data_IF_443330328717
#
_entry.id   IF_443330328717
#
_cell.length_a   1.000
_cell.length_b   1.000
_cell.length_c   1.000
_cell.angle_alpha   90.00
_cell.angle_beta   90.00
_cell.angle_gamma   90.00
#
_symmetry.space_group_name_H-M   'P 1'
#
loop_
_entity.id
_entity.type
_entity.pdbx_description
1 polymer ?
#
# COMPACT_ATOMS: atom_id res chain seq x y z
N UNK A 1 10.93 -16.26 6.62
CA UNK A 1 10.26 -15.63 6.03
C UNK A 1 10.48 -14.51 4.61
N UNK A 2 10.03 -14.92 3.49
CA UNK A 2 10.41 -13.73 2.15
C UNK A 2 9.94 -12.55 2.73
N UNK A 3 10.64 -11.67 3.33
CA UNK A 3 10.00 -10.03 3.25
C UNK A 3 9.05 -9.61 1.69
N UNK A 4 8.38 -9.64 1.24
CA UNK A 4 7.90 -9.03 0.24
C UNK A 4 8.67 -7.60 0.56
N UNK A 5 8.99 -6.98 -0.49
CA UNK A 5 9.26 -5.58 -0.55
C UNK A 5 7.99 -4.71 -0.81
N UNK A 6 8.12 -3.32 0.47
CA UNK A 6 6.87 -2.90 0.39
C UNK A 6 5.70 -3.36 1.16
N UNK A 7 5.59 -4.40 1.58
CA UNK A 7 4.67 -5.12 2.15
C UNK A 7 5.09 -6.16 3.54
N UNK A 8 4.69 -5.45 5.12
CA UNK A 8 5.49 -5.83 6.03
C UNK A 8 3.70 -6.41 6.94
N UNK A 9 4.20 -7.97 7.52
CA UNK A 9 2.94 -8.60 7.92
C UNK A 9 2.87 -7.92 9.44
N UNK A 10 1.48 -7.78 9.83
CA UNK A 10 1.60 -7.60 10.96
C UNK A 10 0.48 -8.69 11.65
N UNK A 11 1.37 -9.41 12.35
CA UNK A 11 0.47 -10.50 13.30
C UNK A 11 1.23 -9.82 14.80
N UNK A 12 0.59 -9.53 15.70
CA UNK A 12 0.85 -9.40 17.34
C UNK A 12 0.09 -10.55 17.76
N UNK A 13 0.75 -11.07 18.64
CA UNK A 13 -0.10 -12.33 19.58
C UNK A 13 -0.87 -11.87 20.81
N UNK A 14 -0.72 -10.90 20.98
CA UNK A 14 -1.80 -10.36 21.79
C UNK A 14 -2.17 -8.75 21.60
N UNK A 15 -2.46 -8.29 19.99
CA UNK A 15 -2.86 -7.07 19.79
C UNK A 15 -4.00 -7.51 18.47
N UNK A 16 -5.26 -6.52 18.73
CA UNK A 16 -6.52 -6.52 18.48
C UNK A 16 -6.41 -6.21 16.51
N UNK A 17 -5.02 -5.99 15.81
CA UNK A 17 -4.84 -5.71 14.57
C UNK A 17 -4.37 -6.98 14.01
N UNK A 18 -4.60 -7.64 13.05
CA UNK A 18 -3.70 -8.80 12.16
C UNK A 18 -4.22 -8.47 10.82
N UNK A 19 -2.99 -8.03 10.29
CA UNK A 19 -2.99 -7.09 8.80
C UNK A 19 -1.83 -7.46 8.02
N UNK A 20 -1.77 -6.92 7.07
CA UNK A 20 -0.80 -5.81 6.12
C UNK A 20 -1.05 -4.55 6.04
N UNK A 21 0.37 -4.51 6.09
CA UNK A 21 0.47 -2.82 5.70
C UNK A 21 1.28 -2.66 4.24
N UNK A 22 0.78 -2.15 3.58
CA UNK A 22 1.64 -1.20 2.37
C UNK A 22 2.25 -0.20 2.79
N UNK A 23 3.65 -0.10 2.68
CA UNK A 23 4.41 0.93 2.55
C UNK A 23 5.11 1.26 1.53
N UNK A 24 5.16 2.62 0.77
CA UNK A 24 5.97 2.83 -1.09
C UNK A 24 6.42 4.48 -0.13
N UNK A 25 7.24 4.66 -0.47
CA UNK A 25 8.08 5.88 -0.65
C UNK A 25 8.88 6.10 -1.78
N UNK A 26 8.78 6.68 -2.29
CA UNK A 26 8.75 7.37 -3.84
C UNK A 26 9.25 9.01 -4.19
N UNK A 27 9.91 9.59 -4.43
CA UNK A 27 10.18 11.10 -4.77
C UNK A 27 10.15 12.01 -3.75
N UNK A 28 10.46 11.51 -2.60
CA UNK A 28 10.05 12.11 -0.75
C UNK A 28 8.10 12.34 -0.66
N UNK A 29 7.62 11.38 -1.07
CA UNK A 29 6.58 10.96 -1.02
C UNK A 29 6.31 9.74 -0.35
N UNK A 30 5.95 9.36 0.71
CA UNK A 30 5.54 8.08 1.84
C UNK A 30 3.89 7.77 1.28
N UNK A 31 3.66 6.81 0.82
CA UNK A 31 2.31 6.68 0.65
C UNK A 31 1.67 4.96 2.02
N UNK A 32 1.19 5.05 2.61
CA UNK A 32 0.93 4.47 3.61
C UNK A 32 -0.59 3.83 3.38
N UNK A 33 -0.91 2.36 3.75
CA UNK A 33 -2.03 1.52 3.50
C UNK A 33 -2.12 0.53 4.71
N UNK A 34 -2.84 -0.03 5.51
CA UNK A 34 -3.55 -0.95 6.29
C UNK A 34 -4.43 -2.18 5.88
N UNK A 35 -4.25 -3.07 5.67
CA UNK A 35 -5.17 -4.16 4.84
C UNK A 35 -5.28 -5.12 6.69
N UNK A 36 -6.32 -4.77 6.78
CA UNK A 36 -6.82 -5.61 8.50
C UNK A 36 -7.68 -7.12 7.89
N UNK A 37 -7.00 -8.17 8.38
CA UNK A 37 -7.46 -9.48 7.92
C UNK A 37 -9.30 -9.71 8.05
N UNK A 38 -9.75 -8.82 9.26
CA UNK A 38 -11.02 -8.88 9.79
C UNK A 38 -11.66 -7.96 8.41
N UNK A 39 -11.65 -7.46 8.26
CA UNK A 39 -12.13 -6.69 6.96
C UNK A 39 -12.21 -7.45 5.62
N UNK A 40 -11.23 -8.12 5.12
CA UNK A 40 -10.54 -8.63 4.19
C UNK A 40 -11.16 -10.09 4.17
N UNK A 41 -11.36 -10.82 5.25
CA UNK A 41 -11.62 -12.28 5.46
C UNK A 41 -10.72 -13.18 5.32
N UNK A 42 -9.42 -12.95 6.16
CA UNK A 42 -8.70 -13.55 6.16
C UNK A 42 -6.76 -13.27 5.59
N UNK A 43 -6.02 -13.62 6.12
CA UNK A 43 -4.69 -13.36 5.80
C UNK A 43 -4.24 -13.60 4.35
N UNK A 44 -5.12 -14.44 3.42
CA UNK A 44 -4.84 -14.22 2.23
C UNK A 44 -5.40 -13.47 1.32
N UNK A 45 -6.65 -13.28 1.55
CA UNK A 45 -7.33 -11.96 0.68
C UNK A 45 -6.98 -10.68 1.38
N UNK A 46 -6.16 -10.45 2.63
CA UNK A 46 -5.64 -9.52 3.13
C UNK A 46 -4.49 -9.10 2.38
N UNK A 47 -3.96 -10.19 2.09
CA UNK A 47 -2.50 -10.28 1.06
C UNK A 47 -2.72 -9.99 -0.70
N UNK A 48 -3.69 -10.71 -0.75
CA UNK A 48 -4.16 -10.39 -2.09
C UNK A 48 -4.37 -9.02 -2.70
N UNK A 49 -5.28 -8.32 -1.52
CA UNK A 49 -5.60 -7.03 -1.46
C UNK A 49 -4.57 -5.93 -1.85
N UNK A 50 -3.83 -6.04 -0.62
CA UNK A 50 -2.28 -5.42 -0.58
C UNK A 50 -1.53 -5.60 -1.67
N UNK A 51 -1.02 -6.81 -2.53
CA UNK A 51 -0.50 -7.09 -3.89
C UNK A 51 -0.97 -6.36 -4.85
N UNK A 52 -2.65 -6.84 -5.13
CA UNK A 52 -2.89 -5.60 -6.22
C UNK A 52 -2.76 -4.41 -5.99
N UNK A 53 -3.26 -3.31 -4.86
CA UNK A 53 -3.03 -1.81 -4.73
C UNK A 53 -1.47 -1.97 -4.87
N UNK A 54 -1.27 -2.82 -4.22
CA UNK A 54 1.07 -2.48 -4.53
C UNK A 54 1.18 -2.23 -6.23
N UNK A 55 0.99 -3.73 -6.57
CA UNK A 55 0.92 -3.00 -8.22
C UNK A 55 0.40 -1.86 -9.28
N UNK A 56 -1.09 -1.48 -8.87
CA UNK A 56 -1.45 -0.57 -9.35
C UNK A 56 -0.79 0.66 -8.78
N UNK A 57 -1.02 1.02 -7.56
CA UNK A 57 -0.19 2.34 -6.99
C UNK A 57 1.80 1.99 -7.48
N UNK A 58 2.27 1.34 -7.54
CA UNK A 58 3.63 1.19 -8.24
C UNK A 58 3.35 1.30 -9.99
N UNK A 59 2.19 0.90 -10.60
CA UNK A 59 2.57 1.38 -12.37
C UNK A 59 2.03 3.07 -12.30
N UNK A 60 1.14 3.41 -11.32
CA UNK A 60 0.57 4.98 -11.14
C UNK A 60 2.07 5.51 -10.69
N UNK A 61 2.83 5.52 -10.26
CA UNK A 61 4.09 6.11 -9.55
C UNK A 61 5.10 5.92 -10.90
N UNK A 62 5.34 5.08 -11.32
CA UNK A 62 6.22 4.43 -12.25
C UNK A 62 5.58 5.51 -13.73
N UNK A 63 4.34 5.08 -14.24
CA UNK A 63 3.99 5.97 -14.93
C UNK A 63 3.97 7.50 -15.17
N UNK A 64 4.00 7.79 -13.68
CA UNK A 64 3.94 9.65 -13.28
C UNK A 64 5.10 10.10 -13.51
N UNK A 65 4.73 11.42 -14.68
CA UNK A 65 5.84 12.36 -14.54
C UNK A 65 6.32 12.98 -13.16
N UNK A 66 7.34 12.98 -13.24
CA UNK A 66 8.20 14.12 -11.66
C UNK A 66 8.48 15.37 -12.51
N UNK A 67 8.25 16.14 -11.10
CA UNK A 67 8.71 17.53 -11.55
C UNK A 67 9.75 17.78 -10.22
N UNK A 68 10.85 18.30 -10.48
CA UNK A 68 11.63 18.61 -9.41
C UNK A 68 11.80 17.07 -8.66
N UNK A 69 12.22 16.37 -9.51
CA UNK A 69 12.26 14.85 -8.84
C UNK A 69 11.56 14.24 -7.71
N UNK A 70 9.88 15.22 -7.38
CA UNK A 70 8.80 15.38 -6.64
C UNK A 70 7.89 14.38 -7.30
N UNK A 71 6.40 13.80 -7.02
CA UNK A 71 5.56 13.66 -7.55
C UNK A 71 4.95 14.74 -7.73
N UNK A 72 4.04 14.55 -8.41
CA UNK A 72 3.06 16.03 -8.96
C UNK A 72 1.46 16.03 -8.05
N UNK A 73 1.54 16.91 -6.95
CA UNK A 73 0.23 16.84 -6.91
C UNK A 73 -1.16 15.89 -7.12
N UNK A 74 -0.71 16.37 -8.22
CA UNK A 74 -2.14 15.13 -8.94
C UNK A 74 -1.88 14.03 -8.94
N UNK A 75 -0.83 13.44 -9.09
CA UNK A 75 -0.65 11.72 -8.93
C UNK A 75 -0.62 11.45 -7.35
N UNK A 76 0.09 12.08 -6.89
CA UNK A 76 -0.49 12.39 -4.78
C UNK A 76 -1.74 12.01 -4.37
N UNK A 77 -2.50 12.75 -5.24
CA UNK A 77 -4.33 12.66 -5.05
C UNK A 77 -4.57 11.24 -5.66
N UNK A 78 -4.08 10.92 -6.58
CA UNK A 78 -4.49 9.51 -7.41
C UNK A 78 -4.08 8.30 -6.81
N UNK A 79 -2.91 8.68 -6.25
CA UNK A 79 -2.28 7.28 -5.26
C UNK A 79 -3.31 7.49 -3.82
N UNK A 80 -3.99 8.57 -3.38
CA UNK A 80 -4.48 8.48 -1.95
C UNK A 80 -5.88 8.09 -2.47
N UNK A 81 -6.77 8.58 -3.36
CA UNK A 81 -7.51 8.15 -3.85
C UNK A 81 -7.68 6.37 -4.07
N UNK A 82 -6.88 6.10 -5.08
CA UNK A 82 -6.53 4.47 -4.77
C UNK A 82 -6.54 3.93 -3.74
N UNK A 83 -5.85 4.10 -2.66
CA UNK A 83 -5.27 3.90 -1.52
C UNK A 83 -6.63 3.55 -0.76
N UNK A 84 -7.53 4.81 -0.87
CA UNK A 84 -9.14 4.89 -0.16
C UNK A 84 -10.16 3.55 -0.61
N UNK A 85 -10.03 3.47 -1.84
CA UNK A 85 -10.97 2.96 -2.69
C UNK A 85 -10.55 1.20 -2.54
N UNK A 86 -9.50 0.78 -2.20
CA UNK A 86 -8.66 -0.84 -1.83
C UNK A 86 -9.23 -1.31 -0.83
N UNK A 87 -10.49 -0.74 0.08
CA UNK A 87 -11.08 -0.87 0.99
C UNK A 87 -11.94 -1.56 0.85
#
# INVERSE_FOLDING_TARGET
>A
MKSKRNLTRFTYESAAFEGWRLCISRAGTTFTKYFPDKKFGGGKKSLAAAEKTLGELKTLIEGSKRVDGKLTATTVKKAEKLLAEAF
#
